data_IF_156641110333
#
_entry.id   IF_156641110333
#
_cell.length_a   1.000
_cell.length_b   1.000
_cell.length_c   1.000
_cell.angle_alpha   90.00
_cell.angle_beta   90.00
_cell.angle_gamma   90.00
#
_symmetry.space_group_name_H-M   'P 1'
#
loop_
_entity.id
_entity.type
_entity.pdbx_description
1 polymer ?
#
# COMPACT_ATOMS: atom_id res chain seq x y z
N UNK A 1 6.06 4.79 -24.02
CA UNK A 1 5.79 3.79 -23.07
C UNK A 1 4.35 4.33 -21.95
N UNK A 2 3.38 3.74 -21.80
CA UNK A 2 2.97 4.55 -21.04
C UNK A 2 3.27 3.27 -19.39
N UNK A 3 2.80 4.17 -18.37
CA UNK A 3 3.47 4.03 -17.02
C UNK A 3 2.85 2.61 -16.34
N UNK A 4 1.84 2.23 -17.20
CA UNK A 4 0.94 1.25 -16.49
C UNK A 4 1.35 0.46 -16.82
N UNK A 5 2.23 -0.06 -18.27
CA UNK A 5 3.28 -1.44 -18.52
C UNK A 5 4.35 -1.73 -17.58
N UNK A 6 4.53 -0.95 -16.67
CA UNK A 6 5.80 -0.87 -15.92
C UNK A 6 5.51 -1.02 -14.14
N UNK A 7 3.96 -1.38 -14.25
CA UNK A 7 3.29 -1.60 -12.82
C UNK A 7 3.47 -2.97 -12.49
N UNK A 8 4.04 -3.49 -11.26
CA UNK A 8 3.73 -4.52 -10.97
C UNK A 8 3.38 -5.11 -9.39
N UNK A 9 3.38 -4.01 -8.80
CA UNK A 9 2.50 -3.84 -7.48
C UNK A 9 1.57 -3.15 -7.38
N UNK A 10 0.37 -3.12 -6.99
CA UNK A 10 -0.84 -2.51 -6.39
C UNK A 10 -0.37 -2.89 -4.78
N UNK A 11 0.37 -1.57 -4.03
CA UNK A 11 0.78 -1.64 -2.77
C UNK A 11 -0.13 -1.09 -1.69
N UNK A 12 -0.75 -1.66 -0.68
CA UNK A 12 -1.72 -1.52 0.26
C UNK A 12 -0.71 -1.11 1.57
N UNK A 13 -1.53 -0.26 2.00
CA UNK A 13 -0.58 0.72 3.52
C UNK A 13 -1.85 1.25 4.34
N UNK A 14 -1.43 1.57 5.69
CA UNK A 14 -1.95 2.05 6.83
C UNK A 14 -1.07 3.26 6.91
N UNK A 15 -1.82 4.09 7.67
CA UNK A 15 -1.17 5.83 7.73
C UNK A 15 -0.83 5.15 9.23
N UNK A 16 -0.89 4.09 9.86
CA UNK A 16 -0.19 3.92 11.16
C UNK A 16 -0.69 5.59 11.95
N UNK A 17 -1.76 6.00 12.09
CA UNK A 17 -2.43 7.07 13.13
C UNK A 17 -3.64 7.20 12.71
N UNK A 18 -4.44 8.22 13.29
CA UNK A 18 -5.53 8.65 13.32
C UNK A 18 -5.87 9.80 12.91
N UNK A 19 -4.89 10.81 12.54
CA UNK A 19 -4.32 11.89 11.72
C UNK A 19 -4.78 12.30 10.53
N UNK A 20 -5.80 13.23 10.50
CA UNK A 20 -6.51 13.93 9.09
C UNK A 20 -5.39 13.55 7.63
N UNK A 21 -5.79 13.56 6.52
CA UNK A 21 -5.31 13.91 5.56
C UNK A 21 -4.91 15.11 5.12
N UNK A 22 -5.36 16.46 5.62
CA UNK A 22 -4.71 17.55 5.71
C UNK A 22 -3.10 17.72 6.72
N UNK A 23 -3.34 16.76 7.92
CA UNK A 23 -1.92 16.69 8.53
C UNK A 23 -1.37 15.24 7.83
N UNK A 24 -1.80 14.94 7.08
CA UNK A 24 -0.66 14.16 6.26
C UNK A 24 0.16 15.13 5.43
N UNK A 25 -0.60 15.47 4.40
CA UNK A 25 -0.42 16.05 3.36
C UNK A 25 0.75 17.12 3.76
N UNK A 26 0.65 18.04 4.99
CA UNK A 26 1.38 19.12 5.59
C UNK A 26 2.87 18.25 5.60
N UNK A 27 2.22 16.91 6.78
CA UNK A 27 3.60 16.41 6.92
C UNK A 27 4.66 15.90 5.65
N UNK A 28 4.31 15.90 4.62
CA UNK A 28 5.08 15.35 3.55
C UNK A 28 5.29 16.50 2.80
N UNK A 29 4.65 17.27 2.70
CA UNK A 29 5.15 18.89 1.96
C UNK A 29 6.03 19.35 2.64
N UNK A 30 5.86 19.85 3.99
CA UNK A 30 6.89 20.34 4.71
C UNK A 30 8.50 20.33 4.88
N UNK A 31 9.39 21.16 4.67
CA UNK A 31 10.89 20.62 4.50
C UNK A 31 11.61 20.48 6.08
N UNK A 32 12.42 19.37 6.00
CA UNK A 32 13.11 19.29 7.03
C UNK A 32 13.25 20.65 7.49
N UNK A 33 13.09 20.05 8.73
CA UNK A 33 13.32 18.81 9.97
C UNK A 33 11.56 18.76 10.47
N UNK A 34 10.95 19.71 10.19
CA UNK A 34 9.62 19.79 10.57
C UNK A 34 8.43 18.52 9.69
N UNK A 35 9.11 17.97 8.43
CA UNK A 35 8.21 17.15 7.35
C UNK A 35 9.34 16.78 7.06
N UNK A 36 8.59 15.67 5.75
CA UNK A 36 10.02 15.07 4.62
C UNK A 36 10.38 15.86 3.42
N UNK A 37 9.87 17.06 3.47
CA UNK A 37 10.32 17.77 2.16
C UNK A 37 9.64 16.98 0.72
N UNK A 38 9.36 16.33 0.84
CA UNK A 38 8.83 15.63 -0.37
C UNK A 38 7.75 16.66 -1.61
N UNK A 39 7.66 16.54 -3.00
CA UNK A 39 7.08 16.95 -3.76
C UNK A 39 6.21 16.62 -4.54
N UNK A 40 5.70 14.92 -3.90
CA UNK A 40 4.58 14.13 -4.85
C UNK A 40 4.18 13.34 -3.61
N UNK A 41 2.60 12.81 -2.88
CA UNK A 41 2.41 12.69 -2.06
C UNK A 41 3.10 11.11 -1.76
N UNK A 42 2.38 10.63 -0.56
CA UNK A 42 2.82 8.89 -0.09
C UNK A 42 2.12 8.09 -0.82
N UNK A 43 0.79 8.47 -1.37
CA UNK A 43 0.44 7.29 -1.93
C UNK A 43 -1.02 8.10 -2.99
N UNK A 44 -1.44 7.12 -4.15
CA UNK A 44 -1.92 7.46 -4.77
C UNK A 44 -3.41 7.29 -4.47
N UNK A 45 -3.84 6.79 -3.67
CA UNK A 45 -5.32 6.60 -2.72
C UNK A 45 -5.23 6.86 -1.64
N UNK A 46 -6.16 7.47 -0.74
CA UNK A 46 -6.16 7.61 0.70
C UNK A 46 -7.66 7.03 1.19
N UNK A 47 -7.72 6.80 1.87
CA UNK A 47 -9.30 6.08 2.50
C UNK A 47 -9.82 6.74 4.01
N UNK A 48 -10.38 7.85 3.87
CA UNK A 48 -10.87 7.86 5.62
C UNK A 48 -11.68 6.80 6.22
N UNK A 49 -11.99 6.80 7.42
CA UNK A 49 -12.71 6.08 8.38
C UNK A 49 -14.22 5.44 7.55
N UNK A 50 -14.70 6.22 7.03
CA UNK A 50 -15.90 6.29 6.53
C UNK A 50 -16.13 5.84 4.66
N UNK A 51 -15.06 5.46 4.43
CA UNK A 51 -15.09 5.09 3.06
C UNK A 51 -14.75 5.71 2.50
N UNK A 52 -14.89 7.54 2.34
CA UNK A 52 -14.49 8.25 1.52
C UNK A 52 -13.20 7.98 1.14
N UNK A 53 -12.58 7.89 -0.17
CA UNK A 53 -11.86 7.96 -1.30
C UNK A 53 -11.45 9.39 -1.52
N UNK A 54 -10.34 9.59 -1.29
CA UNK A 54 -9.14 10.81 -1.46
C UNK A 54 -8.34 10.59 -3.00
N UNK A 55 -8.59 10.83 -4.19
CA UNK A 55 -7.35 10.71 -4.77
C UNK A 55 -6.48 11.09 -5.03
N UNK A 56 -4.81 11.66 -4.60
CA UNK A 56 -4.00 12.23 -4.33
C UNK A 56 -3.01 12.75 -5.25
N UNK A 57 -3.20 11.07 -6.31
CA UNK A 57 -2.02 11.17 -7.07
C UNK A 57 -2.47 10.43 -8.59
N UNK A 58 -2.27 11.17 -9.87
CA UNK A 58 -2.86 10.00 -10.82
C UNK A 58 -2.06 8.84 -10.94
N UNK A 59 -2.40 7.80 -11.26
CA UNK A 59 -1.85 6.29 -11.74
C UNK A 59 -0.77 6.25 -12.77
N UNK A 60 -0.52 7.52 -13.79
CA UNK A 60 0.39 7.80 -15.06
C UNK A 60 1.61 8.65 -13.65
N UNK A 61 1.32 9.02 -12.53
CA UNK A 61 2.53 9.32 -12.15
C UNK A 61 3.16 9.29 -10.64
N UNK A 62 4.38 8.92 -10.40
CA UNK A 62 4.44 7.88 -9.44
C UNK A 62 4.59 8.74 -8.08
N UNK A 63 3.70 7.70 -6.72
CA UNK A 63 4.31 9.11 -5.51
C UNK A 63 5.48 8.55 -4.70
N UNK A 64 5.41 8.49 -3.70
CA UNK A 64 6.23 8.01 -2.19
C UNK A 64 6.24 6.94 -1.34
N UNK A 65 5.72 5.94 -1.86
CA UNK A 65 4.82 4.91 -1.02
C UNK A 65 6.17 3.79 0.04
N UNK A 66 6.99 3.19 -1.56
CA UNK A 66 7.83 2.14 -1.04
C UNK A 66 9.33 2.60 -1.44
N UNK A 67 10.11 3.54 -0.64
CA UNK A 67 11.60 4.31 -1.10
C UNK A 67 12.12 2.81 -2.07
N UNK A 68 12.88 3.07 -3.46
CA UNK A 68 12.98 1.67 -4.46
C UNK A 68 12.43 1.39 -5.52
N UNK A 69 10.74 1.15 -5.25
CA UNK A 69 9.58 0.66 -6.25
C UNK A 69 8.83 1.44 -6.37
N UNK A 70 8.77 2.80 -6.02
CA UNK A 70 7.58 3.75 -6.47
C UNK A 70 7.50 3.79 -8.19
N UNK A 71 8.07 3.40 -8.95
CA UNK A 71 8.21 3.18 -10.14
C UNK A 71 7.33 1.90 -10.97
N UNK A 72 7.38 1.52 -10.19
CA UNK A 72 6.88 -0.29 -10.16
C UNK A 72 5.18 -0.06 -9.41
N UNK A 73 4.61 0.44 -8.77
CA UNK A 73 4.02 0.40 -7.87
C UNK A 73 2.61 1.57 -7.77
N UNK A 74 1.55 1.03 -7.95
CA UNK A 74 0.09 2.17 -7.53
C UNK A 74 -0.17 1.91 -5.59
N UNK A 75 -0.55 2.89 -5.24
CA UNK A 75 -0.26 2.93 -3.67
C UNK A 75 -1.48 3.27 -2.92
N UNK A 76 -2.35 2.44 -2.39
CA UNK A 76 -3.23 2.69 -1.67
C UNK A 76 -3.08 2.53 0.21
N UNK A 77 -3.97 3.45 0.54
CA UNK A 77 -3.60 3.58 2.01
C UNK A 77 -4.93 4.07 2.81
N UNK A 78 -5.27 3.49 3.86
CA UNK A 78 -6.37 3.76 4.68
C UNK A 78 -6.07 4.24 5.69
N UNK A 79 -6.76 5.11 6.69
CA UNK A 79 -6.45 5.51 7.70
C UNK A 79 -6.79 5.06 8.89
N UNK A 80 -5.85 4.95 9.90
CA UNK A 80 -5.32 3.89 11.05
C UNK A 80 -4.25 3.17 10.67
N UNK A 81 -4.39 1.62 11.21
CA UNK A 81 -3.43 1.17 11.43
C UNK A 81 -2.62 0.79 12.77
N UNK A 82 -3.21 1.31 13.94
CA UNK A 82 -2.90 1.14 15.07
C UNK A 82 -3.44 1.61 16.07
N UNK A 83 -3.29 0.29 17.29
CA UNK A 83 -4.01 0.07 18.22
C UNK A 83 -3.35 0.52 19.30
N UNK A 84 -3.80 1.80 20.60
CA UNK A 84 -3.30 1.68 21.82
C UNK A 84 -3.09 0.73 22.53
N UNK A 85 -2.46 -0.05 22.94
CA UNK A 85 -2.23 -0.91 23.92
C UNK A 85 -2.27 -0.41 25.65
N UNK A 86 -1.57 0.79 25.33
CA UNK A 86 -1.31 1.56 27.28
C UNK A 86 -2.43 2.56 27.21
N UNK A 87 -2.37 3.02 28.21
CA UNK A 87 -3.51 4.01 28.48
C UNK A 87 -3.23 5.83 28.08
N UNK A 88 -4.66 6.64 28.06
CA UNK A 88 -4.76 7.86 27.52
C UNK A 88 -3.45 8.76 27.55
N UNK A 89 -2.86 8.27 29.33
CA UNK A 89 -2.07 9.37 29.78
C UNK A 89 -0.84 8.71 28.75
N UNK A 90 -0.73 7.30 29.08
CA UNK A 90 0.77 6.77 28.34
C UNK A 90 0.61 5.51 27.54
N UNK A 91 0.44 6.30 26.03
CA UNK A 91 0.00 5.60 24.77
C UNK A 91 1.46 4.77 24.50
N UNK A 92 0.56 3.65 23.88
CA UNK A 92 1.78 2.55 23.34
C UNK A 92 1.16 1.85 22.09
N UNK A 93 1.43 2.57 21.08
CA UNK A 93 0.72 2.04 19.92
C UNK A 93 1.18 1.16 19.26
N UNK A 94 0.77 0.17 18.68
CA UNK A 94 0.87 -1.35 18.35
C UNK A 94 0.20 -1.29 16.95
N UNK A 95 0.92 -2.24 15.92
CA UNK A 95 0.14 -2.19 14.20
C UNK A 95 -0.77 -2.91 14.63
N UNK A 96 -1.93 -2.79 13.95
CA UNK A 96 -3.02 -3.79 14.46
C UNK A 96 -4.15 -2.98 12.48
N UNK A 97 -4.40 -4.44 11.89
CA UNK A 97 -5.94 -4.11 11.01
C UNK A 97 -6.68 -3.18 11.81
N UNK A 98 -6.79 -2.11 11.58
CA UNK A 98 -8.39 -1.03 12.11
C UNK A 98 -9.24 -0.93 10.76
N UNK A 99 -8.93 -0.82 9.64
CA UNK A 99 -9.90 -0.58 8.52
C UNK A 99 -11.09 -0.82 8.80
N UNK A 100 -12.44 -0.20 8.76
CA UNK A 100 -13.82 -0.10 9.39
C UNK A 100 -14.23 -0.85 7.66
N UNK A 101 -15.49 -1.59 8.09
CA UNK A 101 -16.08 -1.96 6.68
C UNK A 101 -16.20 -1.37 5.65
N UNK A 102 -16.60 0.41 5.60
CA UNK A 102 -16.67 1.00 4.83
C UNK A 102 -15.13 1.30 3.83
N UNK A 103 -14.09 1.23 4.73
CA UNK A 103 -12.96 1.12 3.66
C UNK A 103 -12.28 0.23 3.24
N UNK A 104 -13.07 -0.87 3.97
CA UNK A 104 -12.84 -2.61 3.32
C UNK A 104 -13.44 -2.43 1.56
N UNK A 105 -14.96 -2.12 1.65
CA UNK A 105 -15.42 -1.87 0.47
C UNK A 105 -15.14 -1.42 -0.84
N UNK A 106 -14.66 0.27 -0.13
CA UNK A 106 -13.65 1.52 -1.19
C UNK A 106 -12.27 0.82 -1.52
N UNK A 107 -11.81 0.45 -0.57
CA UNK A 107 -10.40 -0.31 -1.10
C UNK A 107 -10.64 -1.51 -1.84
N UNK A 108 -11.19 -2.39 -2.13
CA UNK A 108 -12.03 -3.21 -2.82
C UNK A 108 -12.53 -2.35 -4.18
N UNK A 109 -13.13 -1.53 -4.24
CA UNK A 109 -13.66 -0.94 -5.30
C UNK A 109 -12.60 0.42 -6.24
N UNK A 110 -11.64 0.45 -5.60
CA UNK A 110 -10.49 1.22 -5.78
C UNK A 110 -9.35 0.25 -6.58
N UNK A 111 -9.41 -0.71 -5.96
CA UNK A 111 -8.24 -2.14 -6.65
C UNK A 111 -9.09 -2.61 -7.96
N UNK A 112 -10.20 -2.71 -8.05
CA UNK A 112 -10.91 -3.01 -9.55
C UNK A 112 -10.68 -2.11 -10.43
N UNK A 113 -10.75 -0.40 -9.55
CA UNK A 113 -10.60 0.59 -10.68
C UNK A 113 -9.04 0.57 -11.52
N UNK A 114 -7.82 0.77 -10.81
CA UNK A 114 -6.79 0.30 -10.74
C UNK A 114 -6.56 -0.77 -11.88
N UNK A 115 -7.14 -2.22 -11.36
CA UNK A 115 -6.86 -3.31 -12.46
C UNK A 115 -7.58 -2.96 -13.37
N UNK A 116 -8.36 -2.35 -13.85
CA UNK A 116 -8.82 -1.99 -14.87
C UNK A 116 -8.26 -0.94 -15.84
N UNK A 117 -8.07 -0.23 -15.14
CA UNK A 117 -6.89 1.24 -15.85
C UNK A 117 -5.69 0.21 -16.34
N UNK A 118 -5.13 -0.57 -15.50
CA UNK A 118 -3.89 -0.94 -15.94
C UNK A 118 -3.98 -1.81 -17.47
N UNK A 119 -5.25 -2.55 -17.40
CA UNK A 119 -5.40 -3.20 -18.80
C UNK A 119 -5.48 -2.21 -19.92
N UNK A 120 -6.94 -1.43 -19.51
CA UNK A 120 -6.93 -0.25 -20.36
C UNK A 120 -5.85 0.66 -21.14
N UNK A 121 -4.60 0.59 -20.54
CA UNK A 121 -2.96 1.27 -20.83
C UNK A 121 -2.23 0.39 -20.59
N UNK A 122 -2.21 -1.03 -21.59
CA UNK A 122 -2.00 -1.95 -21.84
C UNK A 122 -1.02 -2.47 -20.96
N UNK A 123 -0.71 -2.88 -19.65
CA UNK A 123 -0.75 -3.98 -18.97
C UNK A 123 -1.50 -4.99 -18.50
N UNK A 124 -0.26 -6.21 -18.99
CA UNK A 124 -1.10 -7.98 -19.50
C UNK A 124 -1.39 -8.09 -18.04
N UNK A 125 -1.08 -8.06 -17.18
CA UNK A 125 -1.49 -8.43 -15.82
C UNK A 125 -0.56 -9.48 -15.22
N UNK A 126 0.28 -9.98 -15.97
CA UNK A 126 1.12 -10.94 -15.64
C UNK A 126 2.01 -11.47 -14.92
N UNK A 127 2.50 -10.16 -14.48
CA UNK A 127 3.61 -9.60 -13.29
C UNK A 127 2.74 -8.67 -12.06
N UNK A 128 1.40 -8.76 -12.26
CA UNK A 128 0.89 -8.05 -11.47
C UNK A 128 0.97 -8.66 -9.88
N UNK A 129 0.57 -8.17 -8.96
CA UNK A 129 0.99 -8.36 -7.22
C UNK A 129 0.08 -7.21 -6.91
N UNK A 130 -1.40 -7.71 -6.00
CA UNK A 130 -2.08 -6.94 -4.93
C UNK A 130 -0.99 -7.75 -3.54
N UNK A 131 -0.41 -6.45 -2.85
CA UNK A 131 0.82 -6.41 -1.32
C UNK A 131 0.91 -6.10 -0.62
N UNK A 132 0.73 -6.02 0.37
CA UNK A 132 1.09 -4.98 1.80
C UNK A 132 2.69 -4.41 1.62
N UNK A 133 2.71 -3.19 2.05
CA UNK A 133 4.36 -2.94 1.95
C UNK A 133 5.22 -4.03 2.67
N UNK A 134 5.02 -4.66 4.00
CA UNK A 134 5.66 -5.52 4.59
C UNK A 134 6.50 -6.74 3.56
N UNK A 135 5.82 -6.82 2.08
CA UNK A 135 6.32 -7.76 1.12
C UNK A 135 7.86 -7.36 0.83
N UNK A 136 7.85 -5.98 0.82
CA UNK A 136 9.03 -5.43 0.42
C UNK A 136 10.39 -5.48 1.18
N UNK A 137 10.26 -6.70 2.62
CA UNK A 137 11.33 -6.40 3.26
C UNK A 137 12.63 -7.41 2.88
N UNK A 138 13.40 -7.91 3.41
CA UNK A 138 14.35 -9.05 2.44
C UNK A 138 14.16 -10.33 3.24
N UNK A 139 13.50 -11.44 1.83
CA UNK A 139 13.40 -12.81 2.48
C UNK A 139 15.11 -13.07 2.92
N UNK A 140 15.42 -13.49 4.18
CA UNK A 140 16.74 -13.45 4.70
C UNK A 140 16.98 -14.80 4.92
N UNK A 141 15.62 -16.04 5.31
CA UNK A 141 16.19 -17.20 5.15
C UNK A 141 15.62 -17.90 3.38
N UNK A 142 15.66 -17.26 2.52
CA UNK A 142 15.20 -17.80 1.40
C UNK A 142 13.65 -18.68 1.20
N UNK A 143 13.02 -18.93 1.99
CA UNK A 143 11.51 -19.21 1.70
C UNK A 143 10.72 -19.03 0.97
N UNK A 144 10.67 -17.89 0.22
CA UNK A 144 9.67 -17.11 -0.52
C UNK A 144 8.76 -16.75 0.19
N UNK A 145 8.93 -16.38 1.71
CA UNK A 145 7.80 -15.59 2.64
C UNK A 145 8.76 -14.42 3.09
N UNK A 146 7.92 -13.41 3.98
CA UNK A 146 8.06 -12.47 4.59
C UNK A 146 7.48 -12.77 6.15
N UNK A 147 8.47 -13.35 7.27
CA UNK A 147 8.09 -13.79 8.13
C UNK A 147 8.31 -12.65 9.16
N UNK A 148 7.59 -12.22 10.40
CA UNK A 148 7.45 -11.23 11.56
C UNK A 148 8.77 -10.45 11.76
N UNK A 149 9.80 -11.57 11.97
CA UNK A 149 10.69 -11.20 12.54
C UNK A 149 11.95 -10.68 11.10
N UNK A 150 11.12 -10.56 9.52
CA UNK A 150 12.14 -10.48 8.54
C UNK A 150 11.40 -9.05 8.15
N UNK A 151 10.03 -8.36 9.01
CA UNK A 151 9.49 -7.06 8.61
C UNK A 151 10.55 -6.07 9.04
N UNK A 152 10.62 -5.07 7.62
CA UNK A 152 10.94 -3.67 8.13
C UNK A 152 9.78 -2.79 8.66
N UNK A 153 8.49 -2.96 8.28
CA UNK A 153 7.35 -2.45 8.43
C UNK A 153 6.15 -3.66 9.07
N UNK A 154 5.10 -3.49 10.14
CA UNK A 154 4.02 -4.05 9.70
C UNK A 154 2.87 -3.99 8.97
N UNK A 155 3.22 -2.29 8.25
CA UNK A 155 1.57 -2.21 7.14
C UNK A 155 2.19 -3.32 6.50
N UNK A 156 0.65 -3.05 6.03
CA UNK A 156 -0.57 -2.76 6.24
C UNK A 156 -1.35 -3.12 7.68
N UNK A 157 -0.73 -3.67 7.95
CA UNK A 157 -1.13 -4.80 9.61
C UNK A 157 -2.04 -5.82 9.04
N UNK A 158 -2.34 -6.42 8.18
CA UNK A 158 -2.84 -7.75 7.58
C UNK A 158 -1.82 -7.92 6.51
N UNK A 159 -2.13 -9.31 6.04
CA UNK A 159 -1.57 -10.19 4.58
C UNK A 159 -2.67 -9.73 3.51
N UNK A 160 -2.50 -8.64 2.74
CA UNK A 160 -3.31 -8.08 1.24
C UNK A 160 -2.80 -9.25 0.64
N UNK A 161 -1.53 -10.04 0.13
CA UNK A 161 -1.61 -10.79 -0.53
C UNK A 161 -2.67 -12.22 -0.46
N UNK A 162 -2.67 -12.70 0.62
CA UNK A 162 -3.87 -13.21 1.55
C UNK A 162 -5.05 -12.84 0.92
N UNK A 163 -5.45 -11.55 1.36
CA UNK A 163 -6.75 -11.70 1.35
C UNK A 163 -7.34 -11.26 -0.28
N UNK A 164 -6.44 -10.58 -1.26
CA UNK A 164 -6.46 -10.03 -2.51
C UNK A 164 -6.37 -11.39 -3.38
N UNK A 165 -5.68 -12.35 -3.31
CA UNK A 165 -5.44 -13.68 -4.28
C UNK A 165 -6.73 -14.35 -5.12
N UNK A 166 -7.56 -14.01 -4.43
CA UNK A 166 -8.89 -14.28 -5.25
C UNK A 166 -9.64 -13.53 -6.28
N UNK A 167 -8.82 -12.20 -6.11
CA UNK A 167 -9.09 -11.38 -7.60
C UNK A 167 -8.20 -11.50 -8.66
N UNK A 168 -6.99 -12.35 -8.35
CA UNK A 168 -6.21 -11.95 -9.29
C UNK A 168 -5.46 -13.41 -10.17
N UNK A 169 -5.99 -14.86 -9.19
CA UNK A 169 -6.29 -15.77 -9.70
C UNK A 169 -6.56 -16.21 -11.00
N UNK A 170 -7.79 -15.90 -11.21
CA UNK A 170 -8.58 -16.06 -12.59
C UNK A 170 -7.77 -14.87 -13.32
N UNK A 171 -7.42 -13.75 -13.16
CA UNK A 171 -6.57 -13.37 -14.13
C UNK A 171 -4.97 -13.59 -14.77
N UNK A 172 -4.24 -14.39 -13.81
CA UNK A 172 -3.41 -14.90 -14.01
C UNK A 172 -2.68 -16.37 -13.59
N UNK A 173 -3.04 -17.15 -13.93
CA UNK A 173 -3.04 -18.67 -13.63
C UNK A 173 -1.60 -19.32 -12.89
N UNK A 174 -0.74 -18.16 -13.14
CA UNK A 174 0.64 -18.37 -12.37
C UNK A 174 0.25 -17.82 -11.40
N UNK A 175 -0.31 -16.78 -10.73
CA UNK A 175 -0.08 -15.64 -9.92
C UNK A 175 0.42 -16.69 -8.27
N UNK A 176 0.49 -17.46 -8.10
CA UNK A 176 0.96 -18.15 -7.32
C UNK A 176 2.53 -18.53 -6.95
N UNK A 177 2.77 -18.38 -7.95
CA UNK A 177 4.23 -18.25 -8.73
C UNK A 177 4.94 -17.38 -8.76
N UNK A 178 4.47 -16.44 -8.98
CA UNK A 178 5.24 -14.72 -8.97
C UNK A 178 5.95 -14.97 -7.60
N UNK A 179 7.26 -13.87 -7.78
CA UNK A 179 7.92 -14.05 -6.62
C UNK A 179 7.90 -12.77 -6.15
N UNK A 180 8.15 -12.64 -4.40
CA UNK A 180 8.03 -11.11 -4.03
C UNK A 180 8.96 -10.14 -4.28
N UNK A 181 8.59 -9.10 -4.18
CA UNK A 181 10.00 -7.94 -4.47
C UNK A 181 11.10 -8.45 -4.01
N UNK A 182 12.12 -8.16 -4.52
CA UNK A 182 13.38 -8.25 -4.00
C UNK A 182 13.74 -6.84 -3.87
N UNK A 183 14.28 -6.62 -2.71
CA UNK A 183 14.87 -5.31 -2.15
C UNK A 183 16.53 -5.17 -3.12
N UNK A 184 16.64 -3.77 -3.83
CA UNK A 184 17.95 -3.43 -4.94
C UNK A 184 19.01 -4.05 -4.25
#
# INVERSE_FOLDING_TARGET
MSRAKQIKYLVIHCQAGTGTLEAMEKFWYSKKPKGLGWKSPGYHIWIDFDGTVHELQNFELPTNGVAGFNKECIHFSYRGGVENIGTIEKPLWKGKDTRTQAQRDALLKQLFIALEWLEDNGNDLQDLMIIGHYHFSNDNNKNGAIETWERIKECPCYDAYQEYKHIMIPLNRNYLKLKLPKNR
#
